data_IF_328732368135
#
_entry.id   IF_328732368135
#
_cell.length_a   1.000
_cell.length_b   1.000
_cell.length_c   1.000
_cell.angle_alpha   90.00
_cell.angle_beta   90.00
_cell.angle_gamma   90.00
#
_symmetry.space_group_name_H-M   'P 1'
#
loop_
_entity.id
_entity.type
_entity.pdbx_description
1 polymer ?
#
# COMPACT_ATOMS: atom_id res chain seq x y z
N UNK A 1 20.57 26.45 -0.20
CA UNK A 1 19.51 25.96 -2.03
C UNK A 1 20.03 24.74 -1.84
N UNK A 2 18.96 23.92 -0.28
CA UNK A 2 19.37 22.35 -0.60
C UNK A 2 18.20 21.54 -1.82
N UNK A 3 18.95 21.23 -3.10
CA UNK A 3 18.52 20.43 -3.80
C UNK A 3 17.22 19.26 -3.57
N UNK A 4 15.91 19.86 -3.44
CA UNK A 4 14.34 18.50 -3.42
C UNK A 4 14.76 17.71 -3.87
N UNK A 5 15.20 16.29 -3.49
CA UNK A 5 15.06 14.99 -3.80
C UNK A 5 14.10 14.86 -3.43
N UNK A 6 12.92 14.37 -4.29
CA UNK A 6 11.48 13.69 -3.82
C UNK A 6 11.88 12.00 -4.20
N UNK A 7 11.87 11.78 -2.87
CA UNK A 7 11.93 10.11 -3.35
C UNK A 7 11.44 9.35 -4.10
N UNK A 8 11.44 9.13 -4.98
CA UNK A 8 10.79 8.11 -6.07
C UNK A 8 9.98 7.22 -5.65
N UNK A 9 9.08 6.78 -4.78
CA UNK A 9 7.87 5.84 -4.20
C UNK A 9 6.86 6.24 -5.37
N UNK A 10 6.30 5.85 -6.08
CA UNK A 10 5.20 5.33 -6.81
C UNK A 10 4.35 4.45 -5.88
N UNK A 11 3.38 4.70 -5.50
CA UNK A 11 2.28 4.14 -5.13
C UNK A 11 1.59 3.78 -6.14
N UNK A 12 2.08 2.27 -6.39
CA UNK A 12 1.45 1.53 -7.48
C UNK A 12 0.19 1.36 -6.34
N UNK A 13 -0.81 1.91 -6.26
CA UNK A 13 -2.26 1.82 -5.97
C UNK A 13 -2.57 1.33 -7.32
N UNK A 14 -2.80 -0.34 -7.31
CA UNK A 14 -3.80 -0.85 -8.02
C UNK A 14 -5.22 -0.28 -7.49
N UNK A 15 -5.53 0.68 -8.35
CA UNK A 15 -7.42 1.01 -8.94
C UNK A 15 -7.60 -0.33 -9.86
N UNK A 16 -8.44 -1.26 -8.76
CA UNK A 16 -8.79 -2.89 -9.89
C UNK A 16 -8.78 -3.63 -8.87
N UNK A 17 -9.04 -3.46 -7.30
CA UNK A 17 -9.80 -4.35 -6.76
C UNK A 17 -11.27 -4.27 -6.79
N UNK A 18 -11.75 -3.73 -7.61
CA UNK A 18 -13.12 -4.25 -8.21
C UNK A 18 -13.42 -4.95 -9.37
N UNK A 19 -12.96 -6.24 -9.30
CA UNK A 19 -13.76 -7.52 -10.22
C UNK A 19 -12.98 -8.69 -9.71
N UNK A 20 -13.58 -9.69 -9.38
CA UNK A 20 -13.10 -11.22 -8.59
C UNK A 20 -11.97 -11.86 -9.93
N UNK A 21 -11.32 -11.52 -9.91
CA UNK A 21 -10.08 -12.57 -10.43
C UNK A 21 -9.07 -13.32 -9.61
N UNK A 22 -9.04 -13.91 -9.80
CA UNK A 22 -7.95 -15.14 -9.08
C UNK A 22 -6.78 -14.68 -8.44
N UNK A 23 -6.70 -14.24 -7.05
CA UNK A 23 -5.46 -13.73 -6.52
C UNK A 23 -4.54 -14.49 -6.54
N UNK A 24 -3.72 -13.49 -7.60
CA UNK A 24 -2.35 -14.41 -7.81
C UNK A 24 -0.91 -14.39 -7.05
N UNK A 25 0.03 -15.43 -6.24
CA UNK A 25 0.94 -15.67 -5.81
C UNK A 25 1.70 -14.66 -6.18
N UNK A 26 2.74 -13.81 -5.28
CA UNK A 26 3.83 -13.19 -5.61
C UNK A 26 5.02 -14.68 -5.06
N UNK A 27 5.45 -14.63 -6.52
CA UNK A 27 6.60 -15.82 -6.34
C UNK A 27 8.29 -14.94 -6.02
N UNK A 28 8.71 -15.30 -5.18
CA UNK A 28 10.13 -15.00 -5.39
C UNK A 28 11.39 -16.08 -4.86
N UNK A 29 12.26 -16.76 -5.64
CA UNK A 29 13.18 -17.23 -5.74
C UNK A 29 12.60 -18.80 -5.63
N UNK A 30 11.48 -18.97 -6.93
CA UNK A 30 11.15 -20.26 -6.74
C UNK A 30 9.74 -20.71 -5.66
N UNK A 31 9.88 -20.29 -5.00
CA UNK A 31 8.39 -20.00 -3.82
C UNK A 31 7.59 -19.11 -4.29
N UNK A 32 5.92 -19.35 -4.57
CA UNK A 32 4.77 -18.69 -4.37
C UNK A 32 4.03 -18.10 -3.13
N UNK A 33 3.57 -16.71 -2.93
CA UNK A 33 3.42 -16.14 -1.51
C UNK A 33 2.20 -16.15 -1.92
N UNK A 34 0.92 -16.45 -1.47
CA UNK A 34 -0.42 -16.10 -2.11
C UNK A 34 -0.98 -15.24 -0.81
N UNK A 35 -1.00 -13.97 -1.02
CA UNK A 35 -1.59 -12.65 -0.42
C UNK A 35 -3.27 -13.29 -0.10
N UNK A 36 -4.17 -13.43 0.53
CA UNK A 36 -5.92 -13.57 0.53
C UNK A 36 -5.87 -13.80 1.87
N UNK A 37 -7.30 -13.39 1.70
CA UNK A 37 -8.03 -13.40 3.45
C UNK A 37 -7.67 -12.58 4.22
N UNK A 38 -6.55 -11.59 4.30
CA UNK A 38 -5.90 -10.85 5.32
C UNK A 38 -4.52 -12.34 5.96
N UNK A 39 -3.91 -13.21 4.88
CA UNK A 39 -3.21 -13.87 5.20
C UNK A 39 -2.32 -14.25 4.29
N UNK A 40 -1.25 -14.96 4.09
CA UNK A 40 0.07 -15.24 3.66
C UNK A 40 0.05 -16.70 3.66
N UNK A 41 -0.41 -17.12 2.03
CA UNK A 41 -0.56 -18.61 2.15
C UNK A 41 1.00 -19.29 1.32
N UNK A 42 1.36 -20.14 1.76
CA UNK A 42 2.98 -20.67 0.84
C UNK A 42 3.24 -21.51 0.37
N UNK A 43 2.93 -21.46 -1.19
CA UNK A 43 2.91 -23.07 -2.05
C UNK A 43 4.26 -23.11 -2.43
N UNK A 44 4.96 -24.05 -2.82
CA UNK A 44 5.90 -24.48 -3.75
C UNK A 44 7.06 -24.36 -3.01
N UNK A 45 6.99 -25.12 -1.40
CA UNK A 45 8.54 -24.84 -0.88
C UNK A 45 9.38 -26.13 -1.16
N UNK A 46 10.45 -26.49 -1.58
CA UNK A 46 11.03 -27.85 -1.34
C UNK A 46 11.28 -27.72 0.29
N UNK A 47 11.02 -28.62 1.18
CA UNK A 47 11.37 -28.77 2.29
C UNK A 47 12.70 -28.81 2.99
N UNK A 48 13.50 -28.44 2.18
CA UNK A 48 15.39 -28.60 2.30
C UNK A 48 15.78 -26.63 2.08
N UNK A 49 15.04 -26.08 1.74
CA UNK A 49 15.41 -24.82 1.62
C UNK A 49 15.45 -23.66 2.38
N UNK A 50 16.39 -22.90 2.87
CA UNK A 50 16.08 -21.64 3.28
C UNK A 50 15.15 -20.81 3.28
N UNK A 51 14.17 -20.39 3.80
CA UNK A 51 12.90 -19.49 3.35
C UNK A 51 13.59 -17.98 2.96
N UNK A 52 13.65 -17.32 1.81
CA UNK A 52 14.16 -16.12 1.64
C UNK A 52 13.40 -14.92 1.73
N UNK A 53 12.89 -15.25 2.82
CA UNK A 53 12.06 -14.44 3.01
C UNK A 53 11.09 -14.28 4.33
N UNK A 54 11.00 -12.92 5.06
CA UNK A 54 10.21 -12.56 6.51
C UNK A 54 9.24 -12.03 6.60
N UNK A 55 7.62 -12.94 7.05
CA UNK A 55 6.96 -12.08 7.36
C UNK A 55 6.26 -11.62 8.47
N UNK A 56 6.17 -10.11 8.79
CA UNK A 56 6.09 -9.69 9.88
C UNK A 56 4.63 -8.85 9.91
N UNK A 57 3.74 -8.75 10.66
CA UNK A 57 3.02 -7.82 10.90
C UNK A 57 3.54 -6.55 11.99
N UNK A 58 3.14 -5.08 10.73
CA UNK A 58 3.51 -4.17 11.34
C UNK A 58 1.60 -3.03 11.16
N UNK A 59 1.64 -3.21 12.51
CA UNK A 59 0.45 -2.29 12.76
C UNK A 59 -1.11 -3.12 11.99
N UNK A 60 -1.65 -2.14 10.93
CA UNK A 60 -2.39 -2.54 10.16
C UNK A 60 -1.73 -3.54 8.70
N UNK A 61 -0.50 -3.53 8.07
CA UNK A 61 -0.09 -4.00 6.92
C UNK A 61 0.60 -5.26 7.26
N UNK A 62 0.63 -5.85 6.66
CA UNK A 62 1.39 -7.08 6.35
C UNK A 62 2.74 -6.55 5.38
N UNK A 63 3.90 -6.91 5.84
CA UNK A 63 5.14 -6.81 5.53
C UNK A 63 5.77 -8.09 4.90
N UNK A 64 6.22 -8.13 4.03
CA UNK A 64 7.05 -9.27 3.53
C UNK A 64 8.61 -8.93 2.98
N UNK A 65 9.47 -9.16 3.65
CA UNK A 65 10.98 -8.88 3.08
C UNK A 65 11.44 -9.89 2.55
N UNK A 66 12.36 -9.62 1.57
CA UNK A 66 13.04 -10.53 0.97
C UNK A 66 14.52 -10.33 1.23
N UNK A 67 15.28 -11.23 0.99
CA UNK A 67 16.87 -11.25 1.07
C UNK A 67 17.25 -10.45 -0.38
N UNK A 68 17.01 -10.55 -1.03
CA UNK A 68 17.39 -9.86 -2.81
C UNK A 68 16.65 -8.33 -2.39
N UNK A 69 16.36 -7.76 -1.45
CA UNK A 69 16.33 -6.32 -1.85
C UNK A 69 14.89 -5.85 -1.99
N UNK A 70 13.58 -6.75 -2.08
CA UNK A 70 12.24 -6.69 -2.33
C UNK A 70 11.46 -6.65 -0.96
N UNK A 71 10.37 -5.16 -0.76
CA UNK A 71 10.21 -5.21 0.03
C UNK A 71 8.46 -5.01 -0.20
N UNK A 72 7.74 -5.77 0.26
CA UNK A 72 5.97 -5.67 0.12
C UNK A 72 5.31 -5.04 1.38
N UNK A 73 4.42 -4.36 1.09
CA UNK A 73 3.60 -3.98 2.41
C UNK A 73 2.09 -4.03 1.74
N UNK A 74 1.34 -5.13 1.92
CA UNK A 74 -0.03 -5.36 1.91
C UNK A 74 -0.58 -5.01 3.19
N UNK A 75 -2.06 -3.58 2.87
CA UNK A 75 -3.13 -3.35 4.04
C UNK A 75 -4.39 -4.37 4.52
N UNK A 76 -3.76 -5.18 3.77
CA UNK A 76 -4.76 -6.54 4.12
C UNK A 76 -5.86 -6.41 3.40
N UNK A 77 -6.33 -5.27 2.63
CA UNK A 77 -7.03 -5.27 1.82
C UNK A 77 -7.10 -5.19 0.06
N UNK A 78 -6.38 -3.34 -0.18
CA UNK A 78 -6.47 -3.11 -1.61
C UNK A 78 -5.38 -2.33 -1.81
N UNK A 79 -4.47 -2.15 -1.19
CA UNK A 79 -3.10 -1.47 -1.13
C UNK A 79 -2.05 -2.57 -0.63
N UNK A 80 -1.52 -2.43 -2.14
CA UNK A 80 0.54 -2.85 -2.07
C UNK A 80 1.19 -1.73 -2.41
N UNK A 81 2.00 -2.06 -1.67
CA UNK A 81 3.20 -1.42 -1.84
C UNK A 81 4.35 -2.02 -2.10
N UNK A 82 5.13 -1.73 -3.00
CA UNK A 82 6.24 -2.38 -3.59
C UNK A 82 7.50 -1.52 -3.19
N UNK A 83 8.24 -1.71 -2.60
CA UNK A 83 9.88 -1.17 -2.08
C UNK A 83 11.02 -2.31 -3.16
N UNK A 84 11.74 -1.36 -3.89
CA UNK A 84 12.95 -1.97 -4.65
C UNK A 84 14.08 -1.38 -3.95
N UNK A 85 15.19 -2.33 -3.96
CA UNK A 85 16.61 -1.71 -3.98
C UNK A 85 16.99 -0.99 -5.09
N UNK A 86 17.58 0.11 -4.89
CA UNK A 86 18.02 0.62 -5.83
C UNK A 86 19.09 -0.46 -6.96
N UNK A 87 19.66 -1.76 -6.53
CA UNK A 87 19.92 -2.48 -7.46
C UNK A 87 19.11 -2.65 -8.88
N UNK A 88 17.95 -2.70 -8.65
CA UNK A 88 16.81 -3.28 -9.57
C UNK A 88 16.50 -2.00 -10.44
N UNK A 89 17.38 -1.07 -10.46
CA UNK A 89 17.41 -0.11 -11.15
C UNK A 89 17.36 0.10 -12.55
N UNK A 90 16.70 0.10 -13.62
CA UNK A 90 16.32 -0.62 -14.87
C UNK A 90 16.28 -2.02 -15.68
N UNK A 91 16.33 -2.48 -14.56
CA UNK A 91 16.04 -3.84 -14.25
C UNK A 91 14.70 -4.44 -14.32
N UNK A 92 13.91 -3.98 -13.97
CA UNK A 92 12.30 -4.08 -14.01
C UNK A 92 11.61 -3.54 -15.27
N UNK A 93 10.47 -4.51 -14.93
CA UNK A 93 9.22 -4.32 -15.86
C UNK A 93 8.01 -4.35 -15.78
N UNK A 94 6.82 -4.00 -16.22
CA UNK A 94 5.33 -4.26 -15.79
C UNK A 94 4.91 -3.05 -15.41
N UNK A 95 3.55 -3.00 -14.71
CA UNK A 95 2.90 -2.01 -14.51
C UNK A 95 3.44 -0.95 -13.67
N UNK A 96 4.15 -1.31 -12.66
CA UNK A 96 5.12 -0.01 -11.98
C UNK A 96 6.18 0.61 -12.70
N UNK A 97 6.25 0.61 -14.27
CA UNK A 97 7.37 1.14 -14.91
C UNK A 97 8.61 0.41 -14.75
N UNK A 98 9.64 1.16 -15.41
CA UNK A 98 10.68 -0.06 -15.89
C UNK A 98 11.63 0.87 -14.51
N UNK A 99 11.56 1.60 -13.69
CA UNK A 99 12.43 2.11 -12.41
C UNK A 99 13.58 2.82 -12.82
N UNK A 100 13.53 3.91 -13.76
CA UNK A 100 14.90 4.37 -14.65
C UNK A 100 14.62 5.90 -13.68
N UNK A 101 14.05 6.31 -13.08
CA UNK A 101 13.81 7.54 -13.05
C UNK A 101 13.21 8.73 -14.46
N UNK A 102 12.71 7.82 -14.98
CA UNK A 102 12.17 8.61 -16.19
C UNK A 102 10.85 8.39 -16.34
N UNK A 103 9.96 9.08 -16.03
CA UNK A 103 8.35 8.78 -15.97
C UNK A 103 7.64 8.62 -17.17
N UNK A 104 8.12 9.31 -17.99
CA UNK A 104 7.67 9.43 -19.56
C UNK A 104 7.67 8.19 -20.25
N UNK A 105 8.74 7.60 -19.86
CA UNK A 105 9.08 5.69 -20.96
C UNK A 105 8.01 4.94 -19.95
N UNK A 106 7.27 5.20 -18.78
CA UNK A 106 6.65 4.21 -17.90
C UNK A 106 5.87 3.31 -18.88
N UNK A 107 5.37 3.48 -19.40
CA UNK A 107 4.15 3.33 -20.53
C UNK A 107 4.48 2.12 -21.18
N UNK A 108 5.84 1.40 -21.32
CA UNK A 108 6.43 0.29 -22.09
C UNK A 108 5.42 -0.95 -22.19
N UNK A 109 4.89 -1.33 -23.01
CA UNK A 109 4.43 -2.57 -23.34
C UNK A 109 5.52 -3.91 -22.85
N UNK A 110 4.85 -4.89 -22.64
CA UNK A 110 5.19 -6.23 -22.82
C UNK A 110 6.52 -6.08 -24.09
N UNK A 111 6.53 -6.05 -24.93
CA UNK A 111 6.57 -5.70 -26.50
C UNK A 111 8.07 -5.18 -26.37
N UNK A 112 8.19 -4.31 -25.22
CA UNK A 112 9.28 -2.76 -24.88
C UNK A 112 8.79 -1.74 -26.02
N UNK A 113 7.80 -1.59 -26.45
CA UNK A 113 7.13 -0.28 -26.84
C UNK A 113 6.44 0.82 -25.61
N UNK A 114 6.95 2.05 -26.62
CA UNK A 114 6.58 3.14 -25.09
C UNK A 114 5.46 3.39 -25.91
N UNK A 115 4.07 3.79 -24.96
CA UNK A 115 2.65 4.19 -25.70
C UNK A 115 2.36 5.04 -24.75
N UNK A 116 1.25 6.22 -25.75
CA UNK A 116 0.61 7.08 -24.47
C UNK A 116 -0.46 6.78 -24.26
N UNK A 117 -1.35 5.82 -24.97
CA UNK A 117 -2.97 4.93 -24.11
C UNK A 117 -2.25 4.09 -22.54
N UNK A 118 -3.25 4.19 -21.92
CA UNK A 118 -3.10 3.78 -20.82
C UNK A 118 -3.45 2.02 -20.79
N UNK A 119 -4.65 2.15 -21.90
CA UNK A 119 -5.61 0.81 -22.30
C UNK A 119 -4.33 0.27 -22.64
N UNK A 120 -4.12 0.42 -24.08
CA UNK A 120 -2.89 -0.23 -24.25
C UNK A 120 -1.29 -0.91 -23.95
N UNK A 121 -0.83 -0.42 -23.03
CA UNK A 121 -0.45 -0.20 -21.92
C UNK A 121 -0.39 -1.01 -20.92
N UNK A 122 -1.55 -1.44 -20.32
CA UNK A 122 -2.49 -1.98 -19.32
C UNK A 122 -2.79 -3.63 -19.87
N UNK A 123 -3.06 -3.66 -20.89
CA UNK A 123 -3.78 -5.12 -21.04
C UNK A 123 -2.71 -5.16 -22.05
N UNK A 124 -1.29 -4.94 -22.54
CA UNK A 124 -0.28 -5.22 -22.73
C UNK A 124 0.44 -6.15 -21.75
N UNK A 125 0.15 -5.78 -20.34
CA UNK A 125 0.80 -6.73 -19.76
C UNK A 125 -0.59 -7.84 -18.67
N UNK A 126 -1.35 -8.06 -19.41
CA UNK A 126 -2.35 -9.19 -19.31
C UNK A 126 -1.70 -10.74 -19.19
N UNK A 127 -1.87 -11.51 -18.20
CA UNK A 127 -0.92 -12.59 -17.83
C UNK A 127 -1.40 -13.94 -18.75
N UNK A 128 -3.03 -13.68 -18.79
CA UNK A 128 -3.50 -14.78 -19.86
C UNK A 128 -4.37 -14.07 -21.34
N UNK A 129 -3.86 -15.00 -22.61
CA UNK A 129 -4.25 -14.12 -23.69
C UNK A 129 -6.18 -14.38 -23.37
N UNK A 130 -6.75 -15.25 -22.67
CA UNK A 130 -7.82 -15.30 -22.62
C UNK A 130 -8.63 -14.12 -21.87
N UNK A 131 -7.53 -13.50 -21.23
CA UNK A 131 -8.21 -12.82 -20.31
C UNK A 131 -8.74 -11.36 -21.49
N UNK A 132 -10.12 -10.75 -21.48
CA UNK A 132 -10.20 -10.14 -22.27
C UNK A 132 -9.71 -8.56 -22.33
N UNK A 133 -9.53 -8.00 -22.82
CA UNK A 133 -8.62 -6.74 -22.87
C UNK A 133 -9.84 -5.68 -21.90
N UNK A 134 -9.22 -4.89 -21.09
CA UNK A 134 -10.00 -3.78 -20.20
C UNK A 134 -10.65 -2.64 -21.48
N UNK A 135 -11.69 -2.77 -20.92
CA UNK A 135 -12.42 -0.95 -21.73
C UNK A 135 -12.28 0.04 -20.93
N UNK A 136 -12.47 1.14 -21.66
CA UNK A 136 -12.56 2.39 -20.65
C UNK A 136 -13.35 2.67 -19.81
N UNK A 137 -12.53 2.66 -18.65
CA UNK A 137 -13.06 2.70 -17.18
C UNK A 137 -14.63 3.91 -17.37
N UNK A 138 -15.76 3.84 -17.35
CA UNK A 138 -16.53 4.71 -17.15
C UNK A 138 -16.13 5.66 -15.65
N UNK A 139 -16.40 6.54 -15.46
CA UNK A 139 -16.50 7.37 -14.27
C UNK A 139 -17.37 6.91 -13.02
N UNK A 140 -16.90 6.68 -11.90
CA UNK A 140 -17.81 5.80 -11.05
C UNK A 140 -18.86 7.02 -10.63
N UNK A 141 -18.54 8.42 -10.39
CA UNK A 141 -19.25 9.53 -10.29
C UNK A 141 -20.34 9.46 -11.19
N UNK A 142 -20.10 9.38 -12.07
CA UNK A 142 -21.12 9.80 -13.25
C UNK A 142 -22.24 8.22 -13.33
N UNK A 143 -21.75 7.32 -13.11
CA UNK A 143 -22.26 5.99 -13.16
C UNK A 143 -23.03 6.36 -11.61
N UNK A 144 -22.62 6.61 -10.71
CA UNK A 144 -23.49 7.08 -9.30
C UNK A 144 -23.24 8.26 -8.65
N UNK A 145 -23.92 9.18 -9.24
CA UNK A 145 -24.20 10.62 -9.34
C UNK A 145 -24.45 10.96 -7.48
N UNK A 146 -25.53 10.41 -6.76
CA UNK A 146 -26.29 10.31 -5.76
C UNK A 146 -24.74 10.47 -4.62
N UNK A 147 -23.56 9.58 -4.78
CA UNK A 147 -22.55 9.49 -4.37
C UNK A 147 -21.25 10.89 -4.09
N UNK A 148 -21.64 11.44 -5.46
CA UNK A 148 -20.61 12.34 -6.03
C UNK A 148 -20.07 13.55 -4.42
N UNK A 149 -21.42 14.20 -4.07
CA UNK A 149 -21.42 15.12 -3.05
C UNK A 149 -20.64 14.84 -2.01
N UNK A 150 -21.17 13.07 -1.47
CA UNK A 150 -20.39 12.82 -0.04
C UNK A 150 -19.12 13.03 -0.21
N UNK A 151 -18.75 11.97 -1.58
CA UNK A 151 -17.21 11.81 -1.56
C UNK A 151 -16.18 13.04 -2.23
N UNK A 152 -17.01 14.11 -2.56
CA UNK A 152 -15.97 15.36 -2.61
C UNK A 152 -15.58 16.05 -1.08
N UNK A 153 -16.66 15.99 -0.51
CA UNK A 153 -16.85 16.04 1.30
C UNK A 153 -15.84 15.29 1.74
N UNK A 154 -16.29 14.25 1.90
CA UNK A 154 -14.74 13.28 2.82
C UNK A 154 -13.44 13.14 2.21
N UNK A 155 -13.23 13.42 1.05
CA UNK A 155 -12.01 13.06 0.08
C UNK A 155 -11.54 14.64 0.29
N UNK A 156 -11.97 15.82 0.78
CA UNK A 156 -11.42 16.88 0.76
C UNK A 156 -10.88 17.08 2.32
N UNK A 157 -10.24 15.93 2.71
CA UNK A 157 -9.69 16.38 4.08
C UNK A 157 -8.41 16.34 3.55
N UNK A 158 -7.77 15.66 2.32
CA UNK A 158 -6.55 15.84 2.04
C UNK A 158 -6.40 17.23 1.24
N UNK A 159 -6.85 17.87 1.14
CA UNK A 159 -6.92 19.41 1.06
C UNK A 159 -6.85 20.11 2.07
N UNK A 160 -7.81 19.88 3.01
CA UNK A 160 -7.68 20.66 4.44
C UNK A 160 -6.38 20.97 5.23
N UNK A 161 -6.39 21.14 5.95
CA UNK A 161 -5.57 21.82 7.21
C UNK A 161 -4.93 20.56 8.11
N UNK A 162 -5.19 19.52 8.36
CA UNK A 162 -4.77 18.06 8.67
C UNK A 162 -3.39 17.71 7.72
N UNK A 163 -3.46 18.17 6.12
CA UNK A 163 -2.31 17.69 5.29
C UNK A 163 -1.87 18.57 4.87
N UNK A 164 -1.81 20.30 5.41
CA UNK A 164 -1.18 21.31 5.20
C UNK A 164 0.04 20.82 5.56
N UNK A 165 1.10 20.88 5.66
CA UNK A 165 2.23 20.17 5.90
C UNK A 165 3.14 19.81 4.90
N UNK A 166 2.53 18.32 4.56
CA UNK A 166 2.54 17.67 3.57
C UNK A 166 2.46 18.19 2.38
N UNK A 167 1.35 19.25 1.83
CA UNK A 167 1.32 19.45 0.47
C UNK A 167 2.17 20.26 -0.05
N UNK A 168 3.16 20.92 0.43
CA UNK A 168 4.23 21.26 0.00
C UNK A 168 5.78 20.23 -0.46
N UNK A 169 5.31 18.70 -0.01
CA UNK A 169 5.68 17.81 -0.39
C UNK A 169 5.44 16.35 -1.33
N UNK A 170 4.42 16.40 -1.42
CA UNK A 170 3.33 15.51 -1.91
C UNK A 170 2.11 15.80 -2.03
N UNK A 171 2.10 16.47 -4.03
CA UNK A 171 1.18 17.11 -4.36
C UNK A 171 -0.48 16.31 -4.00
N UNK A 172 -1.44 16.71 -3.16
CA UNK A 172 -2.77 16.04 -2.95
C UNK A 172 -3.81 15.90 -4.05
N UNK A 173 -3.72 16.51 -5.48
CA UNK A 173 -4.25 16.50 -6.11
C UNK A 173 -5.02 15.26 -6.96
N UNK A 174 -3.88 14.48 -7.31
CA UNK A 174 -4.05 12.85 -7.78
C UNK A 174 -4.38 12.15 -6.70
N UNK A 175 -4.60 12.31 -5.46
CA UNK A 175 -4.71 11.26 -4.44
C UNK A 175 -6.45 12.00 -4.28
N UNK A 176 -6.62 13.17 -4.17
CA UNK A 176 -8.34 13.42 -4.02
C UNK A 176 -9.04 13.13 -5.47
N UNK A 177 -8.73 13.18 -6.32
CA UNK A 177 -9.23 12.36 -7.36
C UNK A 177 -9.29 11.19 -7.35
N UNK A 178 -8.36 10.24 -7.16
CA UNK A 178 -8.40 9.06 -6.68
C UNK A 178 -9.57 8.63 -5.42
N UNK A 179 -9.50 9.23 -4.54
CA UNK A 179 -10.56 9.18 -3.45
C UNK A 179 -11.66 9.28 -3.62
N UNK A 180 -11.90 10.41 -4.86
CA UNK A 180 -13.47 10.37 -4.91
C UNK A 180 -13.85 9.42 -5.86
N UNK A 181 -12.93 9.06 -6.78
CA UNK A 181 -13.27 7.83 -7.96
C UNK A 181 -13.55 6.66 -6.94
N UNK A 182 -12.76 5.80 -5.64
CA UNK A 182 -12.84 5.21 -5.27
C UNK A 182 -14.40 4.89 -4.19
N UNK A 183 -14.65 6.57 -3.66
CA UNK A 183 -15.58 6.55 -3.09
C UNK A 183 -17.22 6.36 -3.69
N UNK A 184 -17.05 6.95 -4.86
CA UNK A 184 -18.16 6.90 -5.60
C UNK A 184 -18.35 5.54 -6.43
N UNK A 185 -17.44 4.73 -6.34
CA UNK A 185 -17.02 3.40 -7.36
C UNK A 185 -17.66 2.19 -6.22
N UNK A 186 -17.31 2.70 -4.92
CA UNK A 186 -18.01 1.57 -3.07
C UNK A 186 -19.46 1.72 -2.99
N UNK A 187 -20.36 1.15 -3.77
CA UNK A 187 -21.60 1.20 -4.07
C UNK A 187 -22.61 0.14 -3.43
N UNK A 188 -21.90 -1.12 -3.03
CA UNK A 188 -22.39 -2.05 -2.61
C UNK A 188 -22.07 -2.29 -0.88
N UNK A 189 -21.97 -1.42 -0.49
CA UNK A 189 -21.60 -1.31 0.80
C UNK A 189 -19.80 -1.37 1.10
N UNK A 190 -19.21 -0.54 2.51
CA UNK A 190 -18.32 -0.64 2.85
C UNK A 190 -17.47 0.78 2.36
N UNK A 191 -18.56 1.75 2.29
CA UNK A 191 -17.61 3.50 1.58
C UNK A 191 -16.94 3.81 2.44
N UNK A 192 -17.00 3.57 3.76
CA UNK A 192 -15.96 4.19 4.42
C UNK A 192 -15.10 3.28 4.12
N UNK A 193 -14.40 2.73 3.78
CA UNK A 193 -13.15 1.26 3.68
C UNK A 193 -12.57 2.36 2.50
N UNK A 194 -13.44 2.35 1.24
CA UNK A 194 -12.83 2.79 0.57
C UNK A 194 -12.28 4.37 0.57
N UNK A 195 -12.84 5.08 1.64
CA UNK A 195 -12.04 6.13 1.54
C UNK A 195 -11.43 6.42 2.66
N UNK A 196 -11.21 5.36 3.11
CA UNK A 196 -10.17 5.19 4.56
C UNK A 196 -9.30 4.69 4.06
N UNK A 197 -9.07 4.25 2.97
CA UNK A 197 -8.18 3.20 2.55
C UNK A 197 -7.20 4.31 1.77
N UNK A 198 -7.94 5.38 1.04
CA UNK A 198 -7.58 6.26 -0.23
C UNK A 198 -6.78 7.59 0.62
N UNK A 199 -7.42 7.95 1.82
CA UNK A 199 -7.03 9.02 2.64
C UNK A 199 -5.16 8.04 3.64
N UNK A 200 -5.63 6.54 3.97
CA UNK A 200 -4.18 6.19 4.43
C UNK A 200 -3.29 6.04 3.49
N UNK A 201 -3.64 6.00 2.55
CA UNK A 201 -2.40 6.05 1.18
C UNK A 201 -1.77 7.37 1.24
N UNK A 202 -2.58 8.61 1.28
CA UNK A 202 -2.35 9.69 0.92
C UNK A 202 -1.09 10.08 2.48
N UNK A 203 -1.49 9.86 3.61
CA UNK A 203 -0.72 9.91 4.83
C UNK A 203 0.60 8.85 4.90
N UNK A 204 0.59 7.83 4.27
CA UNK A 204 2.23 7.05 4.06
C UNK A 204 2.53 7.44 3.04
N UNK A 205 2.44 8.34 1.98
CA UNK A 205 3.21 9.19 1.14
C UNK A 205 3.74 10.27 1.40
N UNK A 206 3.28 11.02 2.09
CA UNK A 206 4.19 12.09 3.35
C UNK A 206 4.21 11.90 4.52
N UNK A 207 4.43 10.29 5.07
CA UNK A 207 5.53 9.51 5.88
C UNK A 207 6.60 9.33 5.32
N UNK A 208 6.41 8.61 4.14
CA UNK A 208 7.89 8.33 3.26
C UNK A 208 8.42 9.67 2.92
N UNK A 209 7.89 10.91 2.29
CA UNK A 209 8.39 12.50 2.61
C UNK A 209 8.95 13.07 3.87
N UNK A 210 9.04 12.42 4.88
CA UNK A 210 9.50 12.70 6.40
C UNK A 210 8.63 13.15 6.96
N UNK A 211 6.93 13.14 6.92
CA UNK A 211 6.02 14.04 7.34
C UNK A 211 5.10 12.89 7.96
N UNK A 212 5.08 13.07 9.40
CA UNK A 212 4.16 12.48 9.71
C UNK A 212 3.04 13.15 10.07
N UNK A 213 1.44 12.28 9.66
CA UNK A 213 0.19 13.08 9.92
C UNK A 213 -0.90 11.96 10.35
N UNK A 214 -0.88 12.78 11.53
CA UNK A 214 -2.27 11.74 12.55
C UNK A 214 -3.55 12.52 12.23
N UNK A 215 -4.56 11.70 11.01
CA UNK A 215 -5.24 12.33 10.66
C UNK A 215 -6.99 11.20 11.23
N UNK A 216 -6.64 10.61 11.53
CA UNK A 216 -8.01 9.63 12.01
C UNK A 216 -8.33 10.38 13.15
N UNK A 217 -9.47 10.00 13.39
CA UNK A 217 -10.49 10.71 14.63
C UNK A 217 -11.69 9.88 14.99
N UNK A 218 -12.43 9.70 15.66
CA UNK A 218 -13.80 8.96 16.22
C UNK A 218 -14.58 9.04 15.56
N UNK A 219 -14.68 9.83 14.46
CA UNK A 219 -15.68 10.07 13.68
C UNK A 219 -15.17 9.99 11.71
N UNK A 220 -13.64 10.02 11.93
CA UNK A 220 -13.02 10.37 10.80
C UNK A 220 -12.19 8.94 11.16
N UNK A 221 -12.41 7.45 9.86
CA UNK A 221 -12.02 6.25 9.89
C UNK A 221 -11.51 5.99 11.57
N UNK A 222 -11.74 5.75 12.68
CA UNK A 222 -11.73 5.23 13.45
C UNK A 222 -10.85 3.82 13.60
N UNK A 223 -9.66 4.12 14.60
CA UNK A 223 -8.91 2.64 15.07
C UNK A 223 -9.38 2.00 16.43
N UNK A 224 -9.81 1.12 16.47
CA UNK A 224 -10.42 0.32 18.10
C UNK A 224 -9.03 -0.32 18.80
N UNK A 225 -7.92 0.67 19.05
CA UNK A 225 -6.21 0.12 19.32
C UNK A 225 -6.67 -0.51 20.97
N UNK A 226 -7.78 0.20 21.49
CA UNK A 226 -8.00 -0.43 23.01
C UNK A 226 -8.52 -1.34 23.27
N UNK A 227 -9.51 -1.90 22.13
CA UNK A 227 -9.68 -3.29 22.26
C UNK A 227 -8.41 -4.68 22.36
N UNK A 228 -7.39 -3.88 22.32
CA UNK A 228 -6.16 -4.89 23.08
C UNK A 228 -5.75 -4.57 23.89
N UNK A 229 -5.97 -3.59 24.60
CA UNK A 229 -5.79 -3.43 25.85
C UNK A 229 -6.56 -4.54 27.06
N UNK A 230 -5.58 -5.37 28.34
CA UNK A 230 -6.21 -6.04 29.19
C UNK A 230 -6.75 -4.82 29.94
N UNK A 231 -7.81 -5.31 30.82
CA UNK A 231 -8.40 -4.68 31.79
C UNK A 231 -7.60 -3.44 32.88
N UNK A 232 -7.61 -2.85 32.87
CA UNK A 232 -7.32 -1.77 33.50
C UNK A 232 -5.66 -1.64 33.33
N UNK A 233 -5.57 -1.85 32.01
CA UNK A 233 -4.06 -1.48 31.16
C UNK A 233 -4.10 -0.33 29.94
N UNK A 234 -3.25 0.29 29.49
CA UNK A 234 -3.50 1.38 28.52
C UNK A 234 -2.17 1.12 27.62
N UNK A 235 -1.84 0.12 27.12
CA UNK A 235 -0.72 0.06 26.69
C UNK A 235 -0.69 -0.12 25.23
N UNK A 236 -1.69 -0.66 24.58
CA UNK A 236 -2.05 -0.26 22.66
C UNK A 236 -2.68 1.11 22.56
N UNK A 237 -2.18 1.77 21.69
CA UNK A 237 -2.29 2.70 21.62
C UNK A 237 -2.67 3.37 20.12
N UNK A 238 -2.80 4.32 19.65
CA UNK A 238 -2.81 4.26 18.09
C UNK A 238 -1.44 5.37 17.61
N UNK A 239 -0.47 4.90 17.11
CA UNK A 239 0.59 5.11 16.58
C UNK A 239 0.32 6.16 14.83
N UNK A 240 0.38 6.67 14.68
CA UNK A 240 -0.21 7.40 13.15
C UNK A 240 1.08 6.71 11.94
N UNK A 241 2.41 6.75 12.96
CA UNK A 241 3.31 6.19 11.74
C UNK A 241 4.21 5.36 12.34
N UNK A 242 3.61 4.90 13.33
CA UNK A 242 4.44 3.77 14.28
C UNK A 242 5.91 4.08 14.09
N UNK A 243 6.37 2.38 15.05
CA UNK A 243 7.93 2.67 15.01
C UNK A 243 8.24 1.99 14.06
N UNK A 244 9.91 2.16 12.90
CA UNK A 244 10.47 1.56 11.95
C UNK A 244 10.77 -0.03 12.00
N UNK A 245 11.23 -0.31 13.38
CA UNK A 245 11.64 -1.48 13.94
C UNK A 245 11.19 -1.61 15.34
N UNK A 246 10.69 -2.60 15.58
CA UNK A 246 10.24 -3.03 16.77
C UNK A 246 11.06 -4.48 17.15
N UNK A 247 11.07 -4.63 18.30
CA UNK A 247 11.75 -5.64 19.24
C UNK A 247 10.27 -6.39 19.41
N UNK A 248 10.31 -7.77 18.56
CA UNK A 248 9.47 -8.74 19.18
C UNK A 248 9.96 -10.25 19.50
N UNK A 249 9.06 -11.32 19.74
CA UNK A 249 9.48 -12.46 20.24
C UNK A 249 10.40 -12.69 18.08
N UNK A 250 9.76 -12.89 17.49
CA UNK A 250 9.99 -12.93 16.53
C UNK A 250 11.25 -12.19 15.80
N UNK A 251 11.55 -10.80 16.28
CA UNK A 251 12.96 -10.07 16.08
C UNK A 251 13.02 -9.55 17.04
N UNK A 252 13.97 -10.51 18.44
CA UNK A 252 14.18 -10.30 19.70
C UNK A 252 15.30 -8.95 19.37
N UNK A 253 16.27 -8.91 18.15
CA UNK A 253 17.31 -8.23 18.61
C UNK A 253 17.20 -6.70 17.77
N UNK A 254 15.80 -6.40 17.70
CA UNK A 254 15.46 -5.41 16.36
C UNK A 254 16.30 -5.29 15.25
N UNK A 255 16.51 -6.06 14.81
CA UNK A 255 17.31 -6.60 13.49
C UNK A 255 16.15 -6.61 12.02
N UNK A 256 16.36 -5.08 11.92
CA UNK A 256 15.63 -5.13 10.54
C UNK A 256 16.21 -4.53 9.54
N UNK A 257 16.07 -5.80 8.26
CA UNK A 257 16.94 -5.44 6.98
C UNK A 257 15.96 -3.95 6.26
N UNK A 258 17.00 -3.06 6.16
CA UNK A 258 16.44 -1.33 4.92
C UNK A 258 15.61 -0.59 5.81
N UNK A 259 15.60 0.37 5.48
CA UNK A 259 14.97 1.90 5.68
C UNK A 259 13.19 1.50 5.60
N UNK A 260 12.42 0.81 6.26
CA UNK A 260 11.52 0.20 5.97
C UNK A 260 11.06 1.72 7.10
N UNK A 261 10.22 3.00 6.62
CA UNK A 261 9.43 4.06 7.94
C UNK A 261 8.19 3.25 8.81
N UNK A 262 8.54 3.48 9.49
CA UNK A 262 7.60 3.03 10.48
C UNK A 262 6.02 3.11 9.82
N UNK A 263 4.78 2.00 10.35
CA UNK A 263 3.74 1.99 9.27
C UNK A 263 2.70 2.43 10.53
N UNK A 264 1.63 3.18 10.07
CA UNK A 264 0.61 2.88 10.68
C UNK A 264 0.07 2.40 11.59
N UNK A 265 0.09 2.03 13.12
CA UNK A 265 0.19 0.97 13.91
C UNK A 265 -0.65 1.27 15.17
N UNK A 266 -1.21 0.17 15.81
CA UNK A 266 -1.02 0.17 17.08
C UNK A 266 0.08 -0.19 17.44
N UNK A 267 0.85 0.58 18.60
CA UNK A 267 2.06 -0.10 19.08
C UNK A 267 1.71 -1.31 19.94
N UNK A 268 2.70 -2.30 19.81
CA UNK A 268 3.02 -3.62 20.61
C UNK A 268 3.25 -3.02 21.99
N UNK A 269 2.49 -3.70 23.11
CA UNK A 269 3.05 -3.04 24.67
C UNK A 269 4.61 -3.74 24.73
N UNK A 270 5.41 -3.36 25.24
CA UNK A 270 6.17 -4.55 25.91
C UNK A 270 6.42 -5.75 26.46
N UNK A 271 5.25 -5.43 26.90
CA UNK A 271 5.33 -6.77 27.61
C UNK A 271 4.62 -8.35 27.02
N UNK A 272 4.28 -8.00 25.61
CA UNK A 272 3.97 -8.85 24.85
C UNK A 272 5.46 -9.31 23.75
N UNK A 273 6.34 -8.28 24.05
CA UNK A 273 7.87 -8.52 22.83
C UNK A 273 8.24 -9.32 23.79
N UNK A 274 7.89 -10.24 25.03
CA UNK A 274 8.66 -11.56 25.71
C UNK A 274 7.80 -12.49 25.72
N UNK A 275 6.74 -12.70 25.26
CA UNK A 275 5.70 -14.16 25.12
C UNK A 275 5.14 -14.41 24.53
N UNK A 276 5.37 -15.10 23.30
CA UNK A 276 4.96 -15.90 22.39
C UNK A 276 6.12 -16.46 21.86
N UNK A 277 6.50 -18.18 22.59
CA UNK A 277 7.00 -19.37 21.39
C UNK A 277 6.01 -20.05 20.84
#
# INVERSE_FOLDING_TARGET
MPSGRLPWQRLARWAGVLAGGPERPLAVQGSELKLSHGKVEVTGTNESQEVPYTIRQMGIYLVVDTDIGLVLLWDKKTSIFINLSPEFKSRVCGLCGNFDDIAVNDFATRSRSVVGDVLEFGNSWKLSPSCPDALAAKDPCTANPFRKSWAQKQCSILHGPTFAACHAHVEPARYYEACVNDACACDSGGDCECFCTAVAAYAQACHEAGLCVSWRTPSICPLFCDYYNPEGKCEWHYQPCGAPCLRTCQNPRGDCLQDVRGLEAPPCPESQRQGWV
#
